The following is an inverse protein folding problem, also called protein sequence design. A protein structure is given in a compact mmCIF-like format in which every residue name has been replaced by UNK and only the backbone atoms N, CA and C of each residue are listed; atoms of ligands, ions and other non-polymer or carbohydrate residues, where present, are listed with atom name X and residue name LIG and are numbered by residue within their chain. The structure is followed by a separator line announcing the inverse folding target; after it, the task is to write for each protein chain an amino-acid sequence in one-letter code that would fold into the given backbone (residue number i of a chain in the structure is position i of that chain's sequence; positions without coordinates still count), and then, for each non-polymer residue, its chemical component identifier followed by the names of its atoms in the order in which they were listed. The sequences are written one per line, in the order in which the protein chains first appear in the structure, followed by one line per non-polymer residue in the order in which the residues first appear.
data_IF_112598400020
#
_entry.id   IF_112598400020
#
_cell.length_a   1.000
_cell.length_b   1.000
_cell.length_c   1.000
_cell.angle_alpha   90.00
_cell.angle_beta   90.00
_cell.angle_gamma   90.00
#
_symmetry.space_group_name_H-M   'P 1'
#
loop_
_entity.id
_entity.type
_entity.pdbx_description
1 polymer ?
#
# COMPACT_ATOMS: atom_id res chain seq x y z
N UNK A 1 -5.76 22.05 -16.22
CA UNK A 1 -6.74 21.80 -14.87
C UNK A 1 -8.30 22.47 -14.92
N UNK A 2 -9.33 21.20 -14.76
CA UNK A 2 -10.65 21.67 -15.54
C UNK A 2 -11.13 22.12 -13.74
N UNK A 3 -11.11 23.74 -14.35
CA UNK A 3 -11.15 24.20 -12.82
C UNK A 3 -12.54 24.24 -12.90
N UNK A 4 -13.65 24.19 -13.39
CA UNK A 4 -15.47 23.73 -13.14
C UNK A 4 -15.25 22.12 -12.21
N UNK A 5 -14.53 21.22 -12.76
CA UNK A 5 -14.44 20.37 -11.92
C UNK A 5 -13.99 20.39 -10.38
N UNK A 6 -12.99 21.05 -10.53
CA UNK A 6 -12.67 21.61 -9.14
C UNK A 6 -13.07 21.95 -8.11
N UNK A 7 -14.10 23.29 -9.01
CA UNK A 7 -14.87 23.95 -8.36
C UNK A 7 -16.43 23.23 -7.51
N UNK A 8 -16.78 22.03 -8.40
CA UNK A 8 -17.81 20.96 -8.00
C UNK A 8 -17.24 20.14 -6.63
N UNK A 9 -16.54 19.87 -6.52
CA UNK A 9 -15.41 18.96 -5.56
C UNK A 9 -15.17 19.81 -4.49
N UNK A 10 -14.91 20.79 -4.69
CA UNK A 10 -15.12 22.21 -3.04
C UNK A 10 -16.13 22.27 -2.63
N UNK A 11 -17.58 22.40 -3.45
CA UNK A 11 -18.51 22.63 -2.94
C UNK A 11 -19.19 21.46 -2.81
N UNK A 12 -19.17 20.24 -3.38
CA UNK A 12 -19.59 18.96 -2.67
C UNK A 12 -18.51 18.54 -1.33
N UNK A 13 -17.28 19.07 -0.75
CA UNK A 13 -16.91 18.66 0.29
C UNK A 13 -17.21 19.77 1.24
N UNK A 14 -17.32 20.92 1.08
CA UNK A 14 -17.68 21.85 1.97
C UNK A 14 -19.37 21.17 2.24
N UNK A 15 -20.29 20.92 1.54
CA UNK A 15 -21.64 20.63 1.75
C UNK A 15 -21.78 19.62 2.53
N UNK A 16 -20.61 18.56 2.54
CA UNK A 16 -20.79 16.82 3.51
C UNK A 16 -20.12 17.10 4.70
N UNK A 17 -20.13 18.82 5.14
CA UNK A 17 -19.16 19.02 6.38
C UNK A 17 -18.44 17.50 6.37
N UNK A 18 -17.43 18.36 8.02
CA UNK A 18 -16.04 17.43 8.21
C UNK A 18 -17.05 16.67 9.16
N UNK A 19 -16.69 14.99 8.19
CA UNK A 19 -16.84 13.67 9.06
C UNK A 19 -16.02 13.62 9.84
N UNK A 20 -16.23 13.15 11.12
CA UNK A 20 -15.78 12.70 12.40
C UNK A 20 -14.35 13.06 12.67
N UNK A 21 -14.33 14.78 12.60
CA UNK A 21 -13.04 15.41 12.92
C UNK A 21 -11.84 15.29 11.84
N UNK A 22 -12.18 14.56 10.52
CA UNK A 22 -11.11 14.78 9.15
C UNK A 22 -10.66 16.12 9.16
N UNK A 23 -9.62 16.44 8.80
CA UNK A 23 -9.08 17.51 7.72
C UNK A 23 -8.93 17.30 6.69
N UNK A 24 -10.40 17.73 5.40
CA UNK A 24 -10.65 17.91 4.28
C UNK A 24 -9.74 18.45 3.43
N UNK A 25 -8.86 17.73 2.02
CA UNK A 25 -8.15 18.63 1.47
C UNK A 25 -8.56 18.36 0.14
N UNK A 26 -8.73 19.72 -0.87
CA UNK A 26 -8.48 19.23 -2.34
C UNK A 26 -7.04 19.93 -2.97
N UNK A 27 -6.76 18.43 -3.18
CA UNK A 27 -5.07 18.16 -3.63
C UNK A 27 -5.14 18.12 -5.53
N UNK A 28 -4.24 19.15 -5.90
CA UNK A 28 -4.05 18.74 -7.23
C UNK A 28 -3.00 18.06 -7.31
N UNK A 29 -3.32 17.24 -8.44
CA UNK A 29 -1.96 16.00 -8.35
C UNK A 29 -0.72 16.36 -9.49
N UNK A 30 -1.05 16.78 -9.97
CA UNK A 30 0.28 17.88 -10.90
C UNK A 30 1.49 18.49 -9.79
N UNK A 31 0.73 19.42 -8.85
CA UNK A 31 1.55 19.91 -7.96
C UNK A 31 2.13 19.14 -6.30
N UNK A 32 1.10 18.07 -6.43
CA UNK A 32 1.52 17.22 -4.93
C UNK A 32 1.47 15.52 -5.50
N UNK A 33 2.00 15.12 -6.21
CA UNK A 33 2.09 13.90 -6.87
C UNK A 33 3.34 13.17 -5.71
N UNK A 34 3.24 13.22 -4.82
CA UNK A 34 3.66 12.57 -3.77
C UNK A 34 2.23 12.05 -2.59
N UNK A 35 0.80 12.88 -3.01
CA UNK A 35 0.19 12.15 -2.78
C UNK A 35 -0.40 11.57 -3.09
N UNK A 36 -0.74 11.48 -4.48
CA UNK A 36 -1.30 10.38 -5.91
C UNK A 36 -0.19 9.02 -5.51
N UNK A 37 0.96 9.25 -5.38
CA UNK A 37 1.85 8.37 -4.79
C UNK A 37 1.63 7.44 -3.57
N UNK A 38 1.60 8.55 -2.67
CA UNK A 38 0.90 7.45 -1.17
C UNK A 38 -0.30 7.05 -1.05
N UNK A 39 -1.26 7.38 -2.56
CA UNK A 39 -2.40 6.56 -1.94
C UNK A 39 -1.95 5.57 -2.94
N UNK A 40 -0.80 5.31 -3.97
CA UNK A 40 -1.13 4.42 -4.97
C UNK A 40 -1.81 4.64 -6.08
N UNK A 41 -2.31 5.78 -6.21
CA UNK A 41 -3.03 6.39 -7.62
C UNK A 41 -2.15 6.44 -8.43
N UNK A 42 -2.55 6.37 -9.97
CA UNK A 42 -1.87 7.07 -11.16
C UNK A 42 -2.97 8.07 -11.83
N UNK A 43 -2.73 8.49 -13.12
CA UNK A 43 -3.28 9.47 -13.65
C UNK A 43 -5.22 9.04 -14.22
N UNK A 44 -4.79 7.95 -14.94
CA UNK A 44 -5.81 6.97 -14.92
C UNK A 44 -6.66 6.76 -14.32
N UNK A 45 -6.79 6.95 -12.80
CA UNK A 45 -7.72 7.14 -11.40
C UNK A 45 -8.33 8.37 -11.19
N UNK A 46 -7.76 9.33 -11.59
CA UNK A 46 -8.06 10.40 -11.20
C UNK A 46 -9.40 11.40 -11.76
N UNK A 47 -10.25 11.99 -11.59
CA UNK A 47 -10.38 12.46 -10.46
C UNK A 47 -10.91 11.11 -9.45
N UNK A 48 -9.83 11.19 -8.15
CA UNK A 48 -9.78 10.22 -6.89
C UNK A 48 -10.46 10.92 -5.36
N UNK A 49 -11.90 10.14 -4.88
CA UNK A 49 -12.04 10.55 -3.39
C UNK A 49 -10.74 9.53 -2.70
N UNK A 50 -10.00 10.08 -1.65
CA UNK A 50 -9.32 9.37 -1.03
C UNK A 50 -9.54 9.79 1.02
N UNK A 51 -9.31 8.94 1.83
CA UNK A 51 -9.20 9.17 3.07
C UNK A 51 -8.15 8.08 3.75
N UNK A 52 -7.50 8.74 4.72
CA UNK A 52 -6.25 8.33 4.91
C UNK A 52 -6.49 7.96 6.75
N UNK A 53 -6.87 6.80 7.52
CA UNK A 53 -7.03 6.39 8.62
C UNK A 53 -5.87 6.22 9.31
N UNK A 54 -5.13 6.92 9.74
CA UNK A 54 -3.72 6.90 10.47
C UNK A 54 -3.62 5.85 11.00
N UNK A 55 -4.48 5.95 12.37
CA UNK A 55 -4.54 5.17 13.78
C UNK A 55 -4.83 3.81 13.16
N UNK A 56 -5.31 3.06 12.34
CA UNK A 56 -5.97 1.98 11.48
C UNK A 56 -5.09 1.58 10.61
N UNK A 57 -4.21 2.57 10.17
CA UNK A 57 -3.44 1.86 9.21
C UNK A 57 -3.93 1.53 7.73
N UNK A 58 -4.71 2.51 7.29
CA UNK A 58 -5.68 2.24 6.55
C UNK A 58 -6.08 2.96 5.45
N UNK A 59 -6.53 2.99 4.50
CA UNK A 59 -6.54 3.77 3.21
C UNK A 59 -7.66 3.39 2.75
N UNK A 60 -8.59 4.32 1.98
CA UNK A 60 -10.24 4.24 1.68
C UNK A 60 -9.75 5.24 -0.07
N UNK A 61 -10.23 4.48 -0.94
CA UNK A 61 -10.45 4.90 -2.33
C UNK A 61 -11.33 5.51 -3.33
N UNK A 62 -12.04 5.75 -3.45
CA UNK A 62 -13.02 5.54 -4.71
C UNK A 62 -12.12 6.70 -6.10
N UNK A 63 -11.57 5.88 -7.10
CA UNK A 63 -11.09 6.09 -8.34
C UNK A 63 -12.45 6.41 -9.29
N UNK A 64 -11.66 7.27 -10.65
CA UNK A 64 -12.39 8.25 -11.19
C UNK A 64 -14.25 8.53 -10.63
N UNK A 65 -13.78 9.19 -9.24
CA UNK A 65 -15.14 9.79 -8.62
C UNK A 65 -15.11 11.37 -9.12
N UNK A 66 -16.96 11.35 -9.05
CA UNK A 66 -17.53 13.15 -9.56
C UNK A 66 -17.78 13.65 -7.99
N UNK A 67 -17.71 14.85 -8.41
CA UNK A 67 -18.60 15.60 -7.02
C UNK A 67 -19.43 14.70 -6.23
N UNK A 68 -20.80 14.00 -7.15
CA UNK A 68 -21.61 13.41 -6.38
C UNK A 68 -21.62 12.16 -5.67
N UNK A 69 -20.32 11.70 -5.97
CA UNK A 69 -20.26 10.99 -4.90
C UNK A 69 -19.31 11.02 -3.59
N UNK A 70 -19.22 12.32 -3.44
CA UNK A 70 -18.02 13.02 -1.97
C UNK A 70 -19.43 12.46 -0.70
N UNK A 71 -20.73 12.88 -0.40
CA UNK A 71 -21.51 12.46 0.06
C UNK A 71 -21.45 11.00 0.70
N UNK A 72 -22.08 10.00 -0.76
CA UNK A 72 -21.47 8.71 -0.05
C UNK A 72 -20.92 7.96 -0.10
N UNK A 73 -19.48 8.46 -0.38
CA UNK A 73 -18.07 8.20 0.19
C UNK A 73 -17.79 8.33 1.43
N UNK A 74 -18.27 9.55 1.97
CA UNK A 74 -17.85 10.08 2.90
C UNK A 74 -18.90 9.40 4.42
N UNK A 75 -20.19 9.26 3.51
CA UNK A 75 -20.81 8.74 4.92
C UNK A 75 -20.84 7.20 4.77
N UNK A 76 -20.24 6.19 3.55
CA UNK A 76 -19.78 4.87 3.85
C UNK A 76 -18.29 4.74 4.26
N UNK A 77 -17.40 5.56 4.36
CA UNK A 77 -16.36 5.51 5.28
C UNK A 77 -16.97 5.80 6.63
N UNK A 78 -17.83 6.79 6.91
CA UNK A 78 -18.25 6.44 8.38
C UNK A 78 -18.82 5.67 9.26
N UNK A 79 -19.62 4.66 7.94
CA UNK A 79 -20.77 3.88 8.70
C UNK A 79 -19.34 2.37 8.87
N UNK A 80 -18.00 2.57 8.78
CA UNK A 80 -16.96 1.54 8.31
C UNK A 80 -17.70 0.26 6.91
N UNK A 81 -17.85 1.00 6.19
CA UNK A 81 -18.49 -0.03 5.08
C UNK A 81 -17.23 -0.15 3.88
N UNK A 82 -16.15 0.98 4.18
CA UNK A 82 -15.50 0.89 2.91
C UNK A 82 -14.28 -0.37 3.14
N UNK A 83 -13.90 -0.91 1.94
CA UNK A 83 -12.61 -1.90 2.27
C UNK A 83 -11.55 -1.06 1.91
N UNK A 84 -10.82 -1.37 2.71
CA UNK A 84 -9.17 -0.81 2.87
C UNK A 84 -8.72 -0.54 1.31
N UNK A 85 -8.17 0.25 1.09
CA UNK A 85 -7.37 0.12 -0.33
C UNK A 85 -6.16 -0.48 0.28
N UNK A 86 -5.40 -1.11 0.01
CA UNK A 86 -4.10 -1.60 0.12
C UNK A 86 -3.34 -1.31 -1.60
N UNK A 87 -2.04 -0.50 -1.81
CA UNK A 87 -1.07 -0.80 -2.32
C UNK A 87 -0.58 -1.81 -2.49
N UNK A 88 0.06 -2.29 -3.91
CA UNK A 88 0.19 -3.55 -4.69
C UNK A 88 1.12 -3.43 -5.64
N UNK A 89 2.10 -4.06 -6.15
CA UNK A 89 2.56 -4.09 -6.76
C UNK A 89 1.93 -5.06 -7.81
N UNK A 90 2.56 -5.44 -8.85
CA UNK A 90 2.12 -6.81 -9.81
C UNK A 90 3.05 -7.68 -9.50
N UNK A 91 2.79 -9.09 -8.61
CA UNK A 91 3.44 -9.78 -8.44
C UNK A 91 3.86 -10.61 -9.86
N UNK A 92 5.65 -11.13 -9.57
CA UNK A 92 6.42 -11.35 -10.64
C UNK A 92 5.86 -12.43 -11.57
N UNK A 93 5.64 -12.56 -12.78
CA UNK A 93 4.72 -14.00 -13.43
C UNK A 93 5.56 -15.31 -12.90
N UNK A 94 7.03 -15.36 -12.96
CA UNK A 94 7.90 -16.23 -12.33
C UNK A 94 8.10 -15.64 -10.84
N UNK A 95 8.49 -16.53 -9.92
CA UNK A 95 8.49 -16.37 -8.63
C UNK A 95 8.92 -17.52 -7.63
N UNK A 96 9.69 -18.36 -8.36
CA UNK A 96 10.35 -19.55 -8.07
C UNK A 96 11.90 -19.58 -7.60
N UNK A 97 12.39 -18.40 -7.63
CA UNK A 97 13.89 -18.50 -6.80
C UNK A 97 14.10 -18.88 -5.67
N UNK A 98 15.16 -18.78 -5.55
CA UNK A 98 15.42 -18.69 -3.88
C UNK A 98 15.37 -17.70 -2.93
N UNK A 99 14.60 -16.56 -3.55
CA UNK A 99 14.24 -15.20 -2.71
C UNK A 99 13.17 -15.27 -3.46
N UNK A 100 11.80 -15.45 -2.91
CA UNK A 100 10.65 -14.81 -2.80
C UNK A 100 10.08 -13.49 -3.34
N UNK A 101 9.72 -12.93 -3.97
CA UNK A 101 8.89 -11.72 -4.26
C UNK A 101 7.61 -11.67 -3.47
N UNK A 102 7.49 -11.37 -2.55
CA UNK A 102 6.15 -10.99 -2.13
C UNK A 102 5.80 -9.52 -2.17
N UNK A 103 4.20 -9.68 -2.48
CA UNK A 103 3.67 -8.34 -2.80
C UNK A 103 2.74 -8.14 -1.51
N UNK A 104 1.95 -6.99 -1.69
CA UNK A 104 0.56 -6.92 -1.06
C UNK A 104 -0.08 -7.68 -1.00
N UNK A 105 -0.41 -8.24 -2.19
CA UNK A 105 -1.79 -8.73 -2.64
C UNK A 105 -0.98 -10.70 -2.58
N UNK A 106 0.08 -10.86 -2.33
CA UNK A 106 0.55 -12.54 -2.11
C UNK A 106 1.28 -12.18 -0.81
N UNK A 107 1.43 -11.05 0.24
CA UNK A 107 2.10 -11.37 1.63
C UNK A 107 1.25 -12.62 2.66
N UNK A 108 -0.14 -12.63 2.19
CA UNK A 108 -0.57 -13.60 3.44
C UNK A 108 0.02 -14.76 3.33
N UNK A 109 -0.20 -15.22 1.77
CA UNK A 109 0.19 -16.42 1.40
C UNK A 109 1.59 -16.65 1.76
N UNK A 110 2.25 -15.83 1.26
CA UNK A 110 3.76 -15.83 1.22
C UNK A 110 4.55 -16.18 2.20
N UNK A 111 4.17 -14.79 3.71
CA UNK A 111 4.54 -14.38 4.76
C UNK A 111 4.01 -15.17 5.85
N UNK A 112 2.88 -15.03 5.54
CA UNK A 112 1.51 -14.72 7.42
C UNK A 112 1.57 -16.59 7.27
N UNK A 113 0.87 -16.85 6.50
CA UNK A 113 0.58 -18.43 6.19
C UNK A 113 1.21 -19.25 5.27
N UNK A 114 2.60 -19.36 4.90
CA UNK A 114 2.94 -20.29 3.85
C UNK A 114 2.86 -21.49 4.41
N UNK A 115 2.01 -22.64 3.64
CA UNK A 115 2.05 -23.67 3.87
C UNK A 115 3.01 -24.69 4.64
N UNK A 116 2.61 -24.74 5.67
CA UNK A 116 3.38 -25.70 6.81
C UNK A 116 4.89 -25.04 6.49
N UNK A 117 5.31 -23.89 6.10
CA UNK A 117 6.51 -23.23 6.18
C UNK A 117 6.53 -22.06 7.08
N UNK A 118 7.63 -21.54 7.75
CA UNK A 118 8.33 -20.25 8.05
C UNK A 118 9.28 -19.58 7.07
N UNK A 119 8.16 -18.33 6.99
CA UNK A 119 8.96 -17.12 6.06
C UNK A 119 9.87 -16.09 7.17
N UNK A 120 11.05 -15.72 6.44
CA UNK A 120 11.71 -14.98 6.82
C UNK A 120 11.56 -13.90 5.78
N UNK A 121 11.61 -12.48 6.00
CA UNK A 121 10.80 -11.62 5.16
C UNK A 121 12.12 -10.24 5.73
N UNK A 122 12.72 -9.98 4.37
CA UNK A 122 13.35 -8.42 4.19
C UNK A 122 12.51 -7.56 3.87
N UNK A 123 12.01 -6.69 4.73
CA UNK A 123 11.13 -5.03 4.34
C UNK A 123 12.79 -4.06 3.80
N UNK A 124 12.30 -3.54 2.62
CA UNK A 124 13.59 -2.77 2.24
C UNK A 124 12.94 -1.45 1.16
N UNK A 125 13.90 -0.61 0.68
CA UNK A 125 13.17 -0.05 0.18
C UNK A 125 14.45 0.26 -1.17
N UNK A 126 14.21 0.41 -2.53
CA UNK A 126 15.17 -0.16 -3.63
C UNK A 126 16.59 1.13 -3.70
N UNK A 127 16.11 1.94 -3.26
CA UNK A 127 17.27 3.63 -2.94
C UNK A 127 17.82 3.39 -1.54
N UNK A 128 17.75 2.29 -0.37
CA UNK A 128 18.50 2.19 0.53
C UNK A 128 20.07 1.66 0.15
N UNK A 129 20.64 2.33 0.57
CA UNK A 129 22.08 1.93 0.57
C UNK A 129 22.39 0.31 1.74
N UNK A 130 22.02 0.27 2.81
CA UNK A 130 21.72 -0.71 3.46
C UNK A 130 21.20 -2.20 2.94
N UNK A 131 20.15 -1.96 2.34
CA UNK A 131 19.32 -2.66 1.44
C UNK A 131 20.28 -3.29 0.35
N UNK A 132 20.98 -2.24 -0.33
CA UNK A 132 21.81 -2.84 -1.55
C UNK A 132 22.77 -3.41 -0.83
N UNK A 133 23.77 -3.18 0.15
CA UNK A 133 24.73 -4.23 0.68
C UNK A 133 24.10 -5.91 1.21
N UNK A 134 22.72 -5.41 1.82
CA UNK A 134 22.01 -6.62 1.82
C UNK A 134 21.88 -7.61 0.76
N UNK A 135 21.59 -7.25 0.07
CA UNK A 135 20.94 -8.36 -1.40
C UNK A 135 21.75 -9.41 -1.10
N UNK A 136 23.14 -9.27 -1.77
CA UNK A 136 24.19 -10.43 -2.08
C UNK A 136 23.80 -11.73 -0.79
N UNK A 137 23.82 -11.18 0.42
CA UNK A 137 23.94 -11.87 1.92
C UNK A 137 22.84 -12.69 1.88
N UNK A 138 21.56 -11.93 1.32
CA UNK A 138 19.92 -12.07 1.21
C UNK A 138 19.89 -13.01 0.08
N UNK A 139 20.01 -13.05 -0.51
CA UNK A 139 20.41 -14.15 -2.12
C UNK A 139 20.75 -15.29 -1.81
N UNK A 140 22.31 -15.19 -0.82
CA UNK A 140 22.80 -16.48 -0.35
C UNK A 140 21.94 -17.25 0.55
N UNK A 141 21.35 -16.50 1.74
CA UNK A 141 20.43 -17.11 2.63
C UNK A 141 19.56 -17.92 1.90
N UNK A 142 18.68 -16.98 0.58
CA UNK A 142 17.90 -18.17 -0.35
C UNK A 142 18.18 -19.28 -0.99
N UNK A 143 19.78 -19.04 -1.12
CA UNK A 143 20.46 -20.55 -2.19
C UNK A 143 20.47 -21.49 -1.15
N UNK A 144 20.51 -21.41 0.08
CA UNK A 144 21.01 -21.92 1.18
C UNK A 144 20.17 -22.73 1.40
N UNK A 145 18.55 -22.21 2.14
CA UNK A 145 17.40 -22.99 2.00
C UNK A 145 16.62 -23.12 0.60
N UNK A 146 17.07 -22.88 0.07
CA UNK A 146 15.78 -23.25 -1.55
C UNK A 146 15.22 -24.94 -1.71
N UNK A 147 16.10 -25.48 -0.70
CA UNK A 147 16.21 -26.82 -0.84
C UNK A 147 14.75 -27.76 0.17
N UNK A 148 14.71 -26.86 1.45
CA UNK A 148 14.24 -26.69 2.65
C UNK A 148 12.86 -25.98 2.24
N UNK A 149 11.68 -26.90 1.76
CA UNK A 149 10.05 -26.52 1.69
C UNK A 149 9.46 -25.71 3.11
N UNK A 150 10.61 -26.22 4.59
CA UNK A 150 9.87 -25.29 5.52
C UNK A 150 10.64 -24.36 5.88
N UNK A 151 11.42 -23.49 4.54
CA UNK A 151 11.88 -22.31 4.46
C UNK A 151 11.33 -21.19 3.76
N UNK A 152 10.49 -20.54 3.74
CA UNK A 152 10.85 -18.99 2.92
C UNK A 152 11.15 -18.25 2.81
N UNK A 153 12.09 -17.80 1.93
CA UNK A 153 12.92 -16.66 2.45
C UNK A 153 12.68 -15.31 1.27
N UNK A 154 12.01 -14.58 1.84
CA UNK A 154 11.06 -13.54 1.23
C UNK A 154 11.25 -12.26 0.99
N UNK A 155 11.38 -11.65 0.03
CA UNK A 155 11.75 -9.93 0.10
C UNK A 155 10.43 -9.36 -0.09
N UNK A 156 10.20 -7.80 0.71
CA UNK A 156 9.12 -6.95 0.14
C UNK A 156 9.60 -5.63 0.09
N UNK A 157 9.05 -5.10 -0.92
CA UNK A 157 9.38 -3.42 -1.17
C UNK A 157 8.57 -2.68 -0.76
N UNK A 158 8.54 -2.33 0.20
CA UNK A 158 7.40 -0.97 1.02
C UNK A 158 7.46 0.13 0.32
N UNK A 159 8.30 0.13 -0.74
CA UNK A 159 7.65 1.63 -1.69
C UNK A 159 7.02 1.21 -3.00
N UNK A 160 6.53 0.14 -2.83
CA UNK A 160 6.11 -0.29 -4.39
C UNK A 160 4.63 -0.87 -3.77
N UNK A 161 4.40 -1.18 -2.22
CA UNK A 161 3.39 -1.88 -1.38
C UNK A 161 2.88 -1.79 -0.32
N UNK A 162 1.75 -1.43 0.28
CA UNK A 162 1.36 -1.51 1.81
C UNK A 162 1.24 -2.65 2.42
N UNK A 163 1.67 -2.42 3.71
CA UNK A 163 1.79 -3.49 4.68
C UNK A 163 -0.39 -3.64 4.46
N UNK A 164 -0.37 -5.28 4.63
CA UNK A 164 -1.59 -5.09 4.53
C UNK A 164 -2.62 -4.96 6.02
N UNK A 165 -4.14 -4.33 6.43
CA UNK A 165 -4.34 -3.90 7.54
C UNK A 165 -4.48 -4.53 8.48
N UNK A 166 -3.99 -4.57 9.27
CA UNK A 166 -3.92 -5.37 10.53
C UNK A 166 -2.61 -5.98 10.68
N UNK A 167 -1.77 -6.30 9.95
CA UNK A 167 -0.12 -6.37 9.71
C UNK A 167 0.17 -6.45 11.44
N UNK A 168 0.39 -7.37 12.06
CA UNK A 168 1.24 -7.04 13.45
C UNK A 168 2.97 -6.37 13.03
N UNK A 169 3.40 -6.37 11.84
CA UNK A 169 4.91 -6.01 11.68
C UNK A 169 5.03 -4.24 11.78
N UNK A 170 5.79 -4.02 12.35
CA UNK A 170 6.48 -2.45 12.44
C UNK A 170 7.59 -2.21 11.73
N UNK A 171 7.48 -2.09 10.52
CA UNK A 171 8.54 -1.11 9.65
C UNK A 171 8.81 0.35 10.02
N UNK A 172 9.88 0.43 10.90
CA UNK A 172 10.65 1.75 10.98
C UNK A 172 11.57 2.36 10.01
N UNK A 173 12.25 1.37 9.02
CA UNK A 173 13.52 1.89 8.85
C UNK A 173 13.84 0.35 8.02
N UNK A 174 15.06 0.91 7.18
CA UNK A 174 15.31 -0.46 6.00
C UNK A 174 17.16 -0.76 6.49
N UNK A 175 16.99 -1.81 5.53
CA UNK A 175 15.88 -3.20 6.13
C UNK A 175 15.72 -3.09 7.41
N UNK A 176 14.63 -3.84 7.51
CA UNK A 176 14.16 -4.67 8.43
C UNK A 176 13.44 -5.98 8.39
N UNK A 177 14.03 -7.01 8.97
CA UNK A 177 13.95 -8.66 9.08
C UNK A 177 13.01 -9.16 10.03
N UNK A 178 12.24 -9.71 9.59
CA UNK A 178 11.08 -10.52 10.49
C UNK A 178 11.06 -11.94 10.04
N UNK A 179 11.04 -12.92 10.98
CA UNK A 179 10.52 -14.22 11.05
C UNK A 179 9.36 -14.61 11.76
#
# INVERSE_FOLDING_TARGET
ADHKKAADFRAALIAAKAVGGASILLVDPVANGGAVQFFGLTDADLPALAVHAPKANAKYIKAKAAAKDVKAFLAAFSAGKLSPHVKSETPPKKNDGPVVVATANTFEKLVLTPKGATAVVKFYAPWCGHCKTLAPIWDKLGEAFKADKKVVVAKYDMTANDLPPGSKFEVKGFPTIVL
#
